data_IF_822879668148
#
_entry.id   IF_822879668148
#
_cell.length_a   1.000
_cell.length_b   1.000
_cell.length_c   1.000
_cell.angle_alpha   90.00
_cell.angle_beta   90.00
_cell.angle_gamma   90.00
#
_symmetry.space_group_name_H-M   'P 1'
#
loop_
_entity.id
_entity.type
_entity.pdbx_description
1 polymer ?
#
# COMPACT_ATOMS: atom_id res chain seq x y z
N UNK A 1 36.91 9.87 -10.46
CA UNK A 1 35.93 8.69 -10.52
C UNK A 1 34.47 9.22 -10.03
N UNK A 2 33.78 9.76 -11.00
CA UNK A 2 32.69 10.28 -10.57
C UNK A 2 31.74 9.32 -9.48
N UNK A 3 31.39 9.71 -8.09
CA UNK A 3 30.76 8.81 -7.61
C UNK A 3 29.38 8.84 -7.57
N UNK A 4 28.36 7.76 -8.43
CA UNK A 4 27.11 7.89 -8.01
C UNK A 4 26.63 7.89 -6.43
N UNK A 5 25.87 8.49 -6.24
CA UNK A 5 24.80 8.30 -5.05
C UNK A 5 23.11 8.03 -5.04
N UNK A 6 23.08 7.81 -4.78
CA UNK A 6 21.22 7.26 -4.69
C UNK A 6 21.18 7.35 -2.77
N UNK A 7 19.76 7.30 -2.92
CA UNK A 7 19.61 7.19 -1.26
C UNK A 7 17.98 6.63 -1.17
N UNK A 8 17.68 5.57 -0.48
CA UNK A 8 16.43 5.46 -0.32
C UNK A 8 15.71 5.92 0.77
N UNK A 9 14.71 6.91 0.65
CA UNK A 9 14.42 7.83 1.41
C UNK A 9 12.82 7.48 2.00
N UNK A 10 12.50 6.82 3.31
CA UNK A 10 11.47 6.35 3.68
C UNK A 10 10.63 7.68 4.57
N UNK A 11 9.05 7.55 4.24
CA UNK A 11 8.22 8.66 5.08
C UNK A 11 7.15 7.88 5.40
N UNK A 12 6.78 8.25 6.87
CA UNK A 12 5.45 7.26 7.20
C UNK A 12 4.41 8.35 7.65
N UNK A 13 3.32 8.18 7.34
CA UNK A 13 2.12 8.90 7.77
C UNK A 13 1.65 7.93 8.97
N UNK A 14 1.33 8.65 9.98
CA UNK A 14 0.88 7.85 10.92
C UNK A 14 0.29 8.64 12.52
N UNK A 15 -0.32 7.96 12.90
CA UNK A 15 -1.22 8.56 14.38
C UNK A 15 -1.66 7.26 15.52
N UNK A 16 -0.75 7.33 16.23
CA UNK A 16 -0.61 6.21 17.46
C UNK A 16 -0.56 4.53 16.75
N UNK A 17 -1.05 4.51 16.92
CA UNK A 17 -1.17 2.33 16.28
C UNK A 17 -1.41 2.56 14.91
N UNK A 18 -1.70 3.48 14.40
CA UNK A 18 -2.43 3.68 12.91
C UNK A 18 -1.52 4.10 11.99
N UNK A 19 -1.02 3.33 10.74
CA UNK A 19 -0.36 3.92 9.90
C UNK A 19 -1.13 4.00 8.52
N UNK A 20 -0.89 5.22 8.55
CA UNK A 20 -1.96 5.35 7.13
C UNK A 20 -0.98 5.36 5.53
N UNK A 21 -0.23 5.63 5.78
CA UNK A 21 1.30 4.99 4.37
C UNK A 21 2.02 5.23 4.66
N UNK A 22 2.83 4.69 4.34
CA UNK A 22 4.51 4.50 4.15
C UNK A 22 5.04 4.56 2.30
N UNK A 23 5.71 5.65 2.32
CA UNK A 23 6.51 6.01 1.06
C UNK A 23 8.18 5.44 0.80
N UNK A 24 7.93 4.67 0.00
CA UNK A 24 9.39 4.53 -0.28
C UNK A 24 10.23 5.31 -1.68
N UNK A 25 10.80 6.37 -1.45
CA UNK A 25 11.36 6.99 -2.57
C UNK A 25 12.99 6.60 -2.96
N UNK A 26 13.73 6.14 -4.41
CA UNK A 26 14.67 6.49 -4.64
C UNK A 26 15.31 7.13 -5.39
N UNK A 27 15.91 8.13 -4.62
CA UNK A 27 16.83 9.52 -4.92
C UNK A 27 17.99 9.33 -5.73
N UNK A 28 17.83 10.25 -6.44
CA UNK A 28 18.98 9.83 -7.85
C UNK A 28 18.58 8.62 -8.95
N UNK A 29 17.39 8.00 -9.09
CA UNK A 29 17.08 7.30 -9.97
C UNK A 29 15.80 7.47 -10.60
N UNK A 30 15.60 7.99 -11.75
CA UNK A 30 14.09 8.16 -12.92
C UNK A 30 13.62 6.83 -13.04
N UNK A 31 12.16 6.90 -12.57
CA UNK A 31 11.07 5.83 -12.80
C UNK A 31 9.87 6.45 -12.64
N UNK A 32 9.06 5.31 -12.73
CA UNK A 32 7.53 5.53 -12.58
C UNK A 32 7.16 5.39 -10.98
N UNK A 33 6.69 6.17 -10.48
CA UNK A 33 5.27 6.04 -9.08
C UNK A 33 4.31 5.21 -9.36
N UNK A 34 4.31 4.28 -8.33
CA UNK A 34 3.59 3.22 -8.10
C UNK A 34 2.53 3.58 -6.52
N UNK A 35 1.62 3.22 -6.09
CA UNK A 35 0.24 3.26 -5.14
C UNK A 35 0.36 1.79 -4.78
N UNK A 36 0.64 0.84 -3.45
CA UNK A 36 0.65 -0.12 -3.61
C UNK A 36 -0.84 -0.52 -2.17
N UNK A 37 -1.75 -1.06 -2.27
CA UNK A 37 -2.95 -1.09 -1.70
C UNK A 37 -2.68 -2.34 -0.82
N UNK A 38 -2.07 -3.15 0.65
CA UNK A 38 -2.38 -4.27 0.92
C UNK A 38 -3.23 -4.35 1.83
N UNK A 39 -3.31 -5.37 2.67
CA UNK A 39 -4.04 -5.58 3.76
C UNK A 39 -4.11 -4.71 5.34
N UNK A 40 -2.79 -5.03 6.33
CA UNK A 40 -2.66 -4.08 7.39
C UNK A 40 -1.14 -3.79 7.41
N UNK A 41 -1.02 -2.75 7.90
CA UNK A 41 0.80 -2.61 8.29
C UNK A 41 0.83 -4.00 9.15
N UNK A 42 2.45 -4.01 9.33
CA UNK A 42 3.23 -4.63 10.24
C UNK A 42 4.19 -3.46 10.77
N UNK A 43 4.39 -2.18 10.15
CA UNK A 43 5.33 -1.32 10.84
C UNK A 43 4.29 -0.24 11.31
N UNK A 44 4.89 0.35 12.68
CA UNK A 44 4.61 1.00 12.98
C UNK A 44 5.17 2.71 12.88
N UNK A 45 5.31 3.67 13.27
CA UNK A 45 5.84 4.87 12.53
C UNK A 45 6.67 5.32 13.88
N UNK A 46 6.26 4.74 14.94
CA UNK A 46 8.01 5.41 16.04
C UNK A 46 9.12 3.88 15.71
N UNK A 47 8.69 2.90 14.66
CA UNK A 47 9.81 2.55 14.11
C UNK A 47 9.94 2.34 12.76
N UNK A 48 10.24 3.27 11.99
CA UNK A 48 10.52 3.28 10.63
C UNK A 48 11.84 2.52 9.80
N UNK A 49 12.60 2.18 10.54
CA UNK A 49 13.62 0.92 10.36
C UNK A 49 13.07 -0.22 10.11
N UNK A 50 12.27 -0.69 10.71
CA UNK A 50 11.26 -1.74 10.78
C UNK A 50 10.67 -1.95 9.22
N UNK A 51 11.18 -3.24 8.46
CA UNK A 51 10.81 -3.19 7.19
C UNK A 51 10.66 -4.62 6.88
N UNK A 52 9.06 -4.95 6.44
CA UNK A 52 8.65 -6.87 6.77
C UNK A 52 9.18 -6.80 5.17
N UNK A 53 8.63 -8.20 5.34
CA UNK A 53 9.31 -9.05 4.17
C UNK A 53 8.62 -8.25 3.17
N UNK A 54 7.53 -7.99 2.71
CA UNK A 54 6.77 -7.69 1.41
C UNK A 54 7.43 -6.09 1.29
N UNK A 55 7.85 -5.58 2.17
CA UNK A 55 8.61 -4.30 1.94
C UNK A 55 10.20 -4.22 1.43
N UNK A 56 10.56 -5.28 2.00
CA UNK A 56 11.89 -5.88 1.62
C UNK A 56 11.79 -6.11 0.43
N UNK A 57 11.18 -6.95 -0.16
CA UNK A 57 11.07 -7.67 -2.07
C UNK A 57 10.45 -6.68 -2.18
N UNK A 58 9.60 -6.03 -1.94
CA UNK A 58 9.42 -4.27 -2.93
C UNK A 58 11.03 -3.42 -3.18
N UNK A 59 11.31 -3.02 -2.53
CA UNK A 59 12.52 -2.17 -2.27
C UNK A 59 13.68 -3.12 -3.10
N UNK A 60 14.02 -4.19 -2.81
CA UNK A 60 14.75 -5.16 -3.84
C UNK A 60 14.49 -4.92 -5.47
N UNK A 61 13.20 -5.03 -5.35
CA UNK A 61 12.92 -4.92 -7.16
C UNK A 61 12.45 -3.76 -7.13
N UNK A 62 12.16 -2.90 -6.78
CA UNK A 62 11.84 -1.13 -7.01
C UNK A 62 12.28 -0.73 -8.61
N UNK A 63 13.85 -0.45 -8.96
CA UNK A 63 14.66 -0.58 -9.76
C UNK A 63 14.60 -1.46 -11.11
N UNK A 64 14.07 -2.58 -10.52
CA UNK A 64 13.77 -3.63 -11.81
C UNK A 64 12.40 -3.98 -12.52
N UNK A 65 11.35 -3.12 -11.59
CA UNK A 65 10.40 -2.65 -11.73
C UNK A 65 10.11 -1.44 -12.45
N UNK A 66 11.35 -0.51 -12.44
CA UNK A 66 11.21 0.66 -13.23
C UNK A 66 10.41 1.48 -12.27
N UNK A 67 10.47 1.87 -11.13
CA UNK A 67 10.10 2.42 -10.05
C UNK A 67 10.68 3.48 -9.24
N UNK A 68 10.89 4.43 -9.16
CA UNK A 68 11.21 5.09 -8.26
C UNK A 68 10.62 5.46 -6.72
N UNK A 69 9.62 5.63 -6.69
CA UNK A 69 8.12 6.00 -6.19
C UNK A 69 7.34 4.89 -5.33
N UNK A 70 7.58 4.36 -4.56
CA UNK A 70 6.09 3.57 -4.14
C UNK A 70 5.41 3.96 -2.48
N UNK A 71 4.27 4.27 -2.66
CA UNK A 71 3.26 4.87 -1.82
C UNK A 71 2.34 3.08 -1.16
N UNK A 72 3.30 3.07 0.04
CA UNK A 72 1.80 1.73 0.79
C UNK A 72 1.06 2.05 1.59
N UNK A 73 -0.18 2.15 1.30
CA UNK A 73 -1.52 1.67 1.67
C UNK A 73 -1.84 0.67 2.66
N UNK A 74 -2.84 0.28 3.33
CA UNK A 74 -3.52 -0.52 3.76
C UNK A 74 -4.86 -0.29 4.40
N UNK A 75 -5.52 -1.42 3.56
CA UNK A 75 -6.93 -2.01 4.06
C UNK A 75 -7.28 -0.76 5.61
N UNK A 76 -6.81 -1.73 6.35
CA UNK A 76 -6.65 -1.52 7.83
C UNK A 76 -5.46 -0.54 8.15
N UNK A 77 -5.71 0.39 8.70
CA UNK A 77 -4.30 0.95 9.46
C UNK A 77 -4.06 0.50 10.59
N UNK A 78 -4.35 -0.42 11.94
CA UNK A 78 -4.31 -0.16 12.61
C UNK A 78 -2.62 -1.24 12.68
N UNK A 79 -1.63 -0.90 13.18
CA UNK A 79 -0.55 -2.08 13.15
C UNK A 79 -1.10 -3.91 13.57
N UNK A 80 -0.24 -4.31 13.21
CA UNK A 80 -0.69 -5.69 13.62
C UNK A 80 0.77 -6.63 13.26
N UNK A 81 1.35 -6.91 14.55
CA UNK A 81 2.46 -8.15 14.78
C UNK A 81 2.34 -9.28 14.10
N UNK A 82 1.09 -10.00 14.00
CA UNK A 82 0.44 -11.28 13.55
C UNK A 82 -0.48 -10.98 12.81
N UNK A 83 -0.88 -12.22 11.90
CA UNK A 83 -2.33 -12.41 11.43
C UNK A 83 -3.21 -11.75 12.69
N UNK A 84 -4.34 -10.92 12.14
CA UNK A 84 -5.34 -10.64 13.16
C UNK A 84 -6.83 -11.23 12.83
N UNK A 85 -6.89 -11.43 13.98
CA UNK A 85 -8.44 -12.64 13.99
C UNK A 85 -9.22 -11.15 13.84
N UNK A 86 -10.31 -12.22 13.15
CA UNK A 86 -11.60 -11.49 12.62
C UNK A 86 -11.94 -10.53 13.53
N UNK A 87 -12.55 -10.16 14.60
CA UNK A 87 -13.21 -9.79 15.86
C UNK A 87 -11.98 -8.05 15.83
N UNK A 88 -11.44 -8.19 15.49
CA UNK A 88 -10.13 -7.22 15.37
C UNK A 88 -10.53 -6.18 13.82
N UNK A 89 -10.71 -6.70 12.98
CA UNK A 89 -11.01 -6.29 11.93
C UNK A 89 -11.90 -5.13 11.27
N UNK A 90 -11.74 -3.77 12.06
CA UNK A 90 -12.37 -2.89 12.20
C UNK A 90 -12.70 -2.01 10.75
N UNK A 91 -13.70 -1.35 10.27
CA UNK A 91 -13.85 -0.32 9.26
C UNK A 91 -13.48 1.01 9.64
N UNK A 92 -12.43 1.15 9.34
CA UNK A 92 -11.66 2.76 9.84
C UNK A 92 -11.86 3.97 8.71
N UNK A 93 -12.94 4.62 8.75
CA UNK A 93 -13.29 5.40 7.58
C UNK A 93 -12.56 6.36 7.44
N UNK A 94 -11.61 6.79 8.56
CA UNK A 94 -10.75 8.00 8.05
C UNK A 94 -9.44 7.24 7.44
N UNK A 95 -9.05 6.23 7.46
CA UNK A 95 -7.80 5.70 6.84
C UNK A 95 -8.95 5.48 5.27
N UNK A 96 -10.18 4.71 5.09
CA UNK A 96 -10.83 5.03 3.41
C UNK A 96 -10.63 5.85 3.03
N UNK A 97 -11.27 6.82 3.64
CA UNK A 97 -11.51 8.47 2.85
C UNK A 97 -9.92 8.80 2.72
N UNK A 98 -8.40 8.54 3.24
CA UNK A 98 -7.26 8.74 2.92
C UNK A 98 -6.80 8.42 1.65
N UNK A 99 -7.04 6.81 1.86
CA UNK A 99 -7.03 5.99 0.38
C UNK A 99 -7.61 6.21 -0.44
N UNK A 100 -8.54 6.38 -0.20
CA UNK A 100 -9.62 6.94 -1.49
C UNK A 100 -9.42 8.26 -2.11
N UNK A 101 -9.04 9.33 -1.27
CA UNK A 101 -8.10 10.67 -1.77
C UNK A 101 -7.21 10.47 -2.54
N UNK A 102 -5.94 9.73 -1.90
CA UNK A 102 -4.94 9.15 -2.99
C UNK A 102 -5.15 8.81 -4.16
N UNK A 103 -6.00 7.56 -4.07
CA UNK A 103 -6.59 6.71 -5.52
C UNK A 103 -6.99 8.55 -6.73
N UNK A 104 -7.61 9.53 -6.25
CA UNK A 104 -8.15 10.13 -6.77
C UNK A 104 -7.17 10.89 -7.35
N UNK A 105 -6.83 11.47 -6.43
CA UNK A 105 -5.35 12.10 -6.64
C UNK A 105 -3.97 11.92 -7.52
N UNK A 106 -3.93 9.99 -7.82
CA UNK A 106 -2.92 9.47 -8.07
C UNK A 106 -2.21 9.73 -9.10
N UNK A 107 -2.96 10.75 -10.16
CA UNK A 107 -2.42 11.75 -11.52
C UNK A 107 -1.68 10.05 -12.48
N UNK A 108 -0.51 10.12 -12.36
CA UNK A 108 0.49 8.99 -13.09
C UNK A 108 0.95 7.84 -12.56
N UNK A 109 0.10 7.44 -11.63
CA UNK A 109 0.54 6.34 -10.62
C UNK A 109 -0.09 4.87 -10.79
N UNK A 110 1.03 4.16 -11.51
CA UNK A 110 0.36 2.57 -11.24
C UNK A 110 -0.56 2.28 -9.98
N UNK A 111 -1.36 1.85 -10.01
CA UNK A 111 -2.62 1.58 -8.82
C UNK A 111 -2.02 -0.22 -8.75
N UNK A 112 -1.54 -0.76 -7.60
CA UNK A 112 -1.18 -1.80 -7.20
C UNK A 112 -2.04 -2.42 -6.02
N UNK A 113 -2.86 -3.58 -6.12
CA UNK A 113 -3.72 -4.45 -5.19
C UNK A 113 -2.95 -5.15 -5.29
N UNK A 114 -2.78 -5.31 -3.44
CA UNK A 114 -2.11 -6.50 -3.03
C UNK A 114 -2.67 -7.06 -1.64
N UNK A 115 -3.52 -7.20 -1.35
CA UNK A 115 -4.11 -7.41 -0.21
C UNK A 115 -4.70 -8.37 -0.13
N UNK A 116 -4.20 -9.25 -1.37
CA UNK A 116 -4.38 -11.28 -1.62
C UNK A 116 -6.02 -11.73 -1.56
N UNK A 117 -6.22 -13.31 -0.66
CA UNK A 117 -7.46 -13.58 -0.94
C UNK A 117 -7.87 -13.85 0.73
N UNK A 118 -7.14 -13.26 1.38
CA UNK A 118 -6.89 -13.69 2.96
C UNK A 118 -8.70 -12.88 3.63
N UNK A 119 -9.40 -13.15 4.64
CA UNK A 119 -9.92 -13.08 5.02
C UNK A 119 -11.21 -12.70 3.76
N UNK A 120 -11.39 -14.10 2.86
CA UNK A 120 -12.48 -14.11 2.14
C UNK A 120 -14.27 -14.28 2.52
N UNK A 121 -13.73 -14.96 3.48
CA UNK A 121 -15.14 -15.03 4.38
C UNK A 121 -15.63 -14.12 5.35
N UNK A 122 -14.63 -12.86 5.54
CA UNK A 122 -14.93 -11.54 6.83
C UNK A 122 -15.90 -10.43 5.93
N UNK A 123 -17.04 -10.01 6.35
CA UNK A 123 -18.14 -9.16 5.94
C UNK A 123 -17.30 -8.18 6.07
N UNK A 124 -16.52 -7.24 6.54
CA UNK A 124 -16.19 -6.08 6.84
C UNK A 124 -15.02 -5.90 5.55
N UNK A 125 -14.13 -7.04 5.37
CA UNK A 125 -12.79 -7.37 4.52
C UNK A 125 -13.48 -7.12 2.92
N UNK A 126 -14.28 -7.59 3.52
CA UNK A 126 -15.02 -8.19 1.66
C UNK A 126 -15.77 -6.47 1.03
N UNK A 127 -16.71 -5.78 2.50
CA UNK A 127 -16.79 -4.33 2.12
C UNK A 127 -16.01 -3.33 1.83
N UNK A 128 -14.73 -3.02 2.44
CA UNK A 128 -13.85 -2.66 2.15
C UNK A 128 -13.10 -2.95 0.90
N UNK A 129 -12.72 -3.85 0.53
CA UNK A 129 -12.65 -4.63 -0.78
C UNK A 129 -13.69 -3.52 -1.86
N UNK A 130 -14.38 -4.11 -1.80
CA UNK A 130 -15.55 -3.96 -2.56
C UNK A 130 -15.74 -2.20 -2.60
N UNK A 131 -15.78 -1.52 -1.81
CA UNK A 131 -15.78 0.06 -1.80
C UNK A 131 -14.52 0.42 -2.48
N UNK A 132 -13.23 -0.27 -1.99
CA UNK A 132 -12.27 0.51 -2.93
C UNK A 132 -12.19 0.42 -4.05
N UNK A 133 -12.59 -0.91 -4.94
CA UNK A 133 -12.76 -1.39 -6.29
C UNK A 133 -13.93 0.21 -6.76
N UNK A 134 -14.54 0.73 -6.38
CA UNK A 134 -15.78 1.55 -6.38
C UNK A 134 -15.06 2.50 -6.55
N UNK A 135 -14.59 3.43 -5.69
CA UNK A 135 -13.94 4.42 -5.98
C UNK A 135 -12.56 4.19 -7.01
N UNK A 136 -11.68 3.09 -7.22
CA UNK A 136 -11.15 3.37 -8.52
C UNK A 136 -11.68 3.30 -9.63
N UNK A 137 -13.03 2.53 -9.40
CA UNK A 137 -13.74 2.71 -10.79
C UNK A 137 -14.10 4.15 -11.40
N UNK A 138 -13.96 4.33 -10.71
CA UNK A 138 -15.06 6.01 -10.49
C UNK A 138 -13.45 7.41 -10.64
N UNK A 139 -12.04 6.92 -10.09
CA UNK A 139 -10.99 7.63 -10.57
C UNK A 139 -10.24 7.73 -12.27
N UNK A 140 -9.92 8.96 -12.13
CA UNK A 140 -9.04 8.81 -12.98
C UNK A 140 -7.61 7.82 -13.23
N UNK A 141 -7.55 6.45 -12.17
CA UNK A 141 -6.74 5.27 -12.11
C UNK A 141 -7.18 4.35 -12.23
N UNK A 142 -8.32 4.46 -13.06
CA UNK A 142 -9.02 2.81 -13.31
C UNK A 142 -8.58 1.86 -14.77
N UNK A 143 -7.61 2.87 -15.52
CA UNK A 143 -7.01 2.31 -16.31
C UNK A 143 -5.16 2.16 -16.68
N UNK A 144 -4.66 2.30 -14.98
CA UNK A 144 -3.74 2.00 -14.35
C UNK A 144 -3.61 0.64 -13.08
N UNK A 145 -4.46 0.26 -13.49
CA UNK A 145 -4.84 -0.95 -12.19
C UNK A 145 -4.02 -2.15 -12.24
N UNK A 146 -3.25 -2.74 -11.72
CA UNK A 146 -2.66 -3.83 -11.32
C UNK A 146 -2.84 -4.36 -10.60
N UNK A 147 -3.12 -5.87 -10.49
CA UNK A 147 -3.84 -6.91 -9.57
C UNK A 147 -2.88 -7.77 -9.16
N UNK A 148 -2.24 -8.22 -8.16
CA UNK A 148 -1.23 -9.16 -7.96
C UNK A 148 -2.46 -9.96 -6.88
N UNK A 149 -3.32 -11.10 -7.39
CA UNK A 149 -3.68 -12.13 -6.67
C UNK A 149 -3.73 -13.42 -6.99
N UNK A 150 -3.61 -14.34 -5.97
CA UNK A 150 -3.34 -15.48 -6.66
C UNK A 150 -5.28 -15.81 -6.81
N UNK A 151 -5.62 -16.56 -7.90
CA UNK A 151 -6.51 -17.09 -8.32
C UNK A 151 -7.96 -17.45 -6.95
N UNK A 152 -8.81 -16.33 -6.85
CA UNK A 152 -9.98 -16.74 -6.62
C UNK A 152 -11.04 -17.00 -7.72
N UNK A 153 -11.58 -17.97 -8.09
CA UNK A 153 -12.34 -18.87 -8.93
C UNK A 153 -13.90 -17.50 -8.37
N UNK A 154 -14.02 -16.71 -9.47
CA UNK A 154 -16.10 -16.34 -8.95
C UNK A 154 -16.74 -17.32 -8.89
#
# INVERSE_FOLDING_TARGET
MESKKEQLITEVVYQGNHTYEIKKTIDGFKGDKAILIGLYPTVDGDNITKIDSTQLHLINHMKELGLNEVRIMNLYSEVFDRKPTTSQLTYDKENFEYITQAVNTAGEYKLIIAYGSSHSSNKTTNTLKKNLLEAISNSKAKDRVYQISSVAKF
#
